data_IF_347201107220
#
_entry.id   IF_347201107220
#
_cell.length_a   1.000
_cell.length_b   1.000
_cell.length_c   1.000
_cell.angle_alpha   90.00
_cell.angle_beta   90.00
_cell.angle_gamma   90.00
#
_symmetry.space_group_name_H-M   'P 1'
#
loop_
_entity.id
_entity.type
_entity.pdbx_description
1 polymer ?
#
# COMPACT_ATOMS: atom_id res chain seq x y z
N UNK A 1 -11.81 42.68 -37.37
CA UNK A 1 -11.28 41.25 -36.93
C UNK A 1 -12.90 40.07 -36.69
N UNK A 2 -13.16 39.26 -37.53
CA UNK A 2 -14.35 38.44 -37.16
C UNK A 2 -14.27 37.45 -36.63
N UNK A 3 -14.90 37.26 -35.61
CA UNK A 3 -15.69 36.41 -34.52
C UNK A 3 -14.59 34.67 -35.04
N UNK A 4 -14.76 34.47 -36.25
CA UNK A 4 -14.39 33.49 -37.10
C UNK A 4 -13.09 33.40 -36.94
N UNK A 5 -12.85 34.42 -36.79
CA UNK A 5 -10.64 34.02 -37.12
C UNK A 5 -10.06 33.72 -35.83
N UNK A 6 -11.01 34.57 -34.75
CA UNK A 6 -10.36 34.36 -33.11
C UNK A 6 -10.62 32.40 -32.10
N UNK A 7 -11.97 32.39 -33.24
CA UNK A 7 -12.42 30.70 -32.60
C UNK A 7 -11.20 29.80 -33.44
N UNK A 8 -11.09 30.24 -34.78
CA UNK A 8 -10.21 29.06 -35.16
C UNK A 8 -8.66 29.47 -34.80
N UNK A 9 -8.46 30.44 -34.36
CA UNK A 9 -6.63 30.61 -33.76
C UNK A 9 -6.60 30.00 -32.34
N UNK A 10 -7.91 29.98 -31.17
CA UNK A 10 -7.59 28.92 -30.07
C UNK A 10 -7.95 27.51 -30.38
N UNK A 11 -8.83 27.06 -30.96
CA UNK A 11 -8.56 25.58 -31.69
C UNK A 11 -7.19 25.56 -31.92
N UNK A 12 -6.69 26.35 -33.04
CA UNK A 12 -5.55 25.98 -33.33
C UNK A 12 -4.40 25.79 -32.48
N UNK A 13 -4.67 26.56 -31.44
CA UNK A 13 -3.45 26.49 -29.90
C UNK A 13 -3.46 25.33 -29.21
N UNK A 14 -5.12 25.12 -29.17
CA UNK A 14 -5.73 24.12 -28.10
C UNK A 14 -4.78 22.96 -28.88
N UNK A 15 -5.18 22.54 -29.78
CA UNK A 15 -5.03 21.48 -30.94
C UNK A 15 -2.97 21.24 -30.78
N UNK A 16 -2.30 22.56 -31.22
CA UNK A 16 -0.90 22.54 -31.08
C UNK A 16 -0.09 22.60 -29.61
N UNK A 17 -0.92 22.66 -28.47
CA UNK A 17 -1.11 22.42 -26.88
C UNK A 17 -0.92 20.85 -26.98
N UNK A 18 -2.02 20.12 -27.32
CA UNK A 18 -2.38 19.05 -26.91
C UNK A 18 -1.49 18.01 -28.14
N UNK A 19 -0.88 18.39 -29.12
CA UNK A 19 -0.06 17.50 -30.35
C UNK A 19 1.53 17.77 -29.26
N UNK A 20 1.68 18.72 -28.48
CA UNK A 20 2.90 18.85 -27.80
C UNK A 20 3.08 18.20 -26.95
N UNK A 21 1.86 17.89 -25.83
CA UNK A 21 1.27 17.34 -24.70
C UNK A 21 2.36 15.52 -25.01
N UNK A 22 1.10 15.46 -26.03
CA UNK A 22 1.20 13.65 -26.64
C UNK A 22 2.83 13.84 -26.77
N UNK A 23 3.40 14.53 -27.86
CA UNK A 23 4.85 14.00 -28.27
C UNK A 23 5.52 14.28 -26.98
N UNK A 24 5.50 14.94 -25.84
CA UNK A 24 6.65 15.09 -24.77
C UNK A 24 6.07 14.06 -23.89
N UNK A 25 5.26 13.81 -23.70
CA UNK A 25 4.32 12.12 -23.19
C UNK A 25 5.03 10.86 -23.86
N UNK A 26 5.24 11.26 -25.59
CA UNK A 26 5.97 9.58 -26.40
C UNK A 26 7.17 9.64 -25.99
N UNK A 27 7.63 11.17 -25.80
CA UNK A 27 9.28 11.05 -25.63
C UNK A 27 9.68 11.01 -24.22
N UNK A 28 9.06 10.67 -23.10
CA UNK A 28 9.20 10.34 -22.01
C UNK A 28 8.69 9.00 -21.74
N UNK A 29 7.43 8.80 -22.18
CA UNK A 29 7.22 7.04 -22.40
C UNK A 29 8.82 6.32 -23.15
N UNK A 30 8.77 6.70 -24.28
CA UNK A 30 10.55 6.05 -25.23
C UNK A 30 11.47 5.98 -24.60
N UNK A 31 11.81 7.32 -23.43
CA UNK A 31 12.88 7.48 -22.41
C UNK A 31 12.76 6.64 -21.17
N UNK A 32 11.52 6.66 -20.78
CA UNK A 32 11.26 5.61 -19.62
C UNK A 32 11.07 3.93 -19.78
N UNK A 33 10.95 3.87 -21.48
CA UNK A 33 11.64 2.50 -21.88
C UNK A 33 13.21 1.85 -21.90
N UNK A 34 13.72 2.65 -21.41
CA UNK A 34 15.58 2.38 -21.13
C UNK A 34 15.79 1.87 -20.02
N UNK A 35 15.08 1.96 -19.24
CA UNK A 35 15.67 1.67 -17.44
C UNK A 35 15.04 1.24 -16.57
N UNK A 36 14.13 -0.13 -17.11
CA UNK A 36 13.37 -0.56 -15.80
C UNK A 36 14.10 -1.06 -14.83
N UNK A 37 14.56 -0.85 -14.15
CA UNK A 37 15.55 -1.17 -13.14
C UNK A 37 14.72 -2.74 -12.41
N UNK A 38 14.74 -3.72 -13.31
CA UNK A 38 14.01 -5.00 -12.57
C UNK A 38 15.17 -5.24 -11.08
N UNK A 39 15.32 -5.51 -10.23
CA UNK A 39 15.14 -5.99 -9.01
C UNK A 39 15.74 -7.06 -9.49
N UNK A 40 17.12 -7.82 -9.54
CA UNK A 40 17.29 -9.01 -9.89
C UNK A 40 17.27 -9.80 -8.65
N UNK A 41 15.70 -10.52 -8.55
CA UNK A 41 15.81 -11.12 -7.28
C UNK A 41 16.88 -12.01 -7.04
N UNK A 42 17.64 -12.79 -5.93
CA UNK A 42 18.16 -13.61 -5.89
C UNK A 42 17.36 -14.99 -5.22
N UNK A 43 18.14 -15.89 -4.94
CA UNK A 43 17.70 -17.32 -5.19
C UNK A 43 17.43 -17.39 -3.37
N UNK A 44 16.51 -18.27 -3.27
CA UNK A 44 16.36 -18.52 -1.50
C UNK A 44 17.84 -19.04 -1.09
N UNK A 45 18.22 -18.33 0.18
CA UNK A 45 19.11 -19.00 1.16
C UNK A 45 18.56 -19.74 2.31
N UNK A 46 17.33 -19.65 2.57
CA UNK A 46 16.87 -20.64 3.40
C UNK A 46 15.20 -20.69 3.10
N UNK A 47 14.44 -21.84 3.49
CA UNK A 47 13.03 -21.44 3.51
C UNK A 47 12.12 -21.06 4.98
N UNK A 48 13.04 -20.66 5.83
CA UNK A 48 12.29 -20.42 7.23
C UNK A 48 12.20 -18.86 7.22
N UNK A 49 10.92 -18.31 7.36
CA UNK A 49 10.78 -16.70 7.62
C UNK A 49 10.57 -16.65 8.91
N UNK A 50 10.21 -15.25 8.95
CA UNK A 50 9.32 -14.80 10.09
C UNK A 50 9.01 -13.15 9.69
N UNK A 51 7.75 -13.42 9.73
CA UNK A 51 7.26 -12.11 9.13
C UNK A 51 7.26 -10.78 10.56
N UNK A 52 8.01 -9.40 10.05
CA UNK A 52 7.57 -8.74 11.56
C UNK A 52 6.22 -7.91 11.45
N UNK A 53 5.15 -7.78 12.30
CA UNK A 53 4.45 -7.08 13.04
C UNK A 53 4.19 -5.83 11.62
N UNK A 54 5.06 -5.10 11.14
CA UNK A 54 5.10 -4.26 9.97
C UNK A 54 3.96 -4.56 9.22
N UNK A 55 4.60 -5.66 8.75
CA UNK A 55 4.39 -6.75 7.46
C UNK A 55 2.85 -6.95 7.25
N UNK A 56 2.36 -7.25 8.89
CA UNK A 56 1.10 -7.84 8.51
C UNK A 56 0.17 -6.28 8.78
N UNK A 57 0.39 -5.15 9.31
CA UNK A 57 -0.08 -3.89 9.22
C UNK A 57 -0.05 -2.76 8.10
N UNK A 58 0.76 -3.36 6.95
CA UNK A 58 1.17 -2.63 5.64
C UNK A 58 -0.09 -3.26 4.82
N UNK A 59 -0.42 -4.45 4.90
CA UNK A 59 -1.95 -5.28 4.29
C UNK A 59 -2.55 -4.98 4.98
N UNK A 60 -3.30 -4.05 5.78
CA UNK A 60 -4.19 -4.05 6.81
C UNK A 60 -5.00 -4.90 7.67
N UNK A 61 -3.77 -6.42 7.72
CA UNK A 61 -4.16 -7.21 8.92
C UNK A 61 -5.26 -8.18 7.95
N UNK A 62 -5.33 -8.14 6.62
CA UNK A 62 -6.68 -8.47 5.41
C UNK A 62 -6.32 -9.95 5.28
N UNK A 63 -6.34 -10.92 5.57
CA UNK A 63 -6.50 -12.64 5.36
C UNK A 63 -6.48 -12.52 3.72
N UNK A 64 -7.55 -11.29 3.10
CA UNK A 64 -7.75 -11.78 1.65
C UNK A 64 -6.94 -10.72 0.67
N UNK A 65 -6.28 -9.94 1.17
CA UNK A 65 -5.26 -9.11 0.60
C UNK A 65 -3.96 -9.98 -0.45
N UNK A 66 -4.22 -9.79 -1.68
CA UNK A 66 -3.22 -10.67 -2.79
C UNK A 66 -1.71 -10.93 -2.47
N UNK A 67 -1.45 -10.03 -1.49
CA UNK A 67 -0.09 -10.61 -1.34
C UNK A 67 0.40 -11.42 -0.56
N UNK A 68 -0.64 -11.69 0.86
CA UNK A 68 -0.64 -12.18 1.88
C UNK A 68 -1.31 -13.63 1.42
N UNK A 69 -2.08 -13.80 0.79
CA UNK A 69 -2.58 -14.35 -0.05
C UNK A 69 -1.73 -15.57 -0.74
N UNK A 70 -0.75 -14.66 -1.66
CA UNK A 70 -0.02 -15.29 -2.69
C UNK A 70 1.43 -15.95 -1.41
N UNK A 71 2.03 -15.28 -0.58
CA UNK A 71 2.25 -15.73 0.70
C UNK A 71 2.09 -16.81 1.58
N UNK A 72 1.04 -16.95 1.92
CA UNK A 72 0.15 -18.12 2.41
C UNK A 72 0.10 -19.33 1.18
N UNK A 73 -0.32 -18.97 -0.18
CA UNK A 73 0.11 -20.35 -1.35
C UNK A 73 1.50 -20.83 -0.96
N UNK A 74 2.70 -19.66 -0.75
CA UNK A 74 3.85 -20.39 -0.95
C UNK A 74 4.31 -21.42 0.50
N UNK A 75 3.63 -20.67 2.13
CA UNK A 75 3.54 -21.84 2.77
C UNK A 75 2.88 -23.35 2.50
N UNK A 76 1.65 -23.24 2.62
CA UNK A 76 1.31 -24.43 2.10
C UNK A 76 1.23 -25.27 1.42
N UNK A 77 2.51 -24.84 0.22
CA UNK A 77 3.41 -25.31 -0.92
C UNK A 77 4.07 -26.11 -0.40
N UNK A 78 4.90 -25.72 1.44
CA UNK A 78 5.73 -26.11 2.08
C UNK A 78 7.06 -25.40 1.65
N UNK A 79 6.74 -24.80 0.33
CA UNK A 79 8.34 -23.68 -0.30
C UNK A 79 8.66 -22.65 0.46
N UNK A 80 7.75 -22.30 2.06
CA UNK A 80 8.61 -21.38 3.03
C UNK A 80 7.69 -22.01 4.43
N UNK A 81 8.59 -21.88 5.64
CA UNK A 81 8.13 -22.13 6.23
C UNK A 81 8.30 -20.81 7.46
N UNK A 82 6.69 -20.83 7.92
CA UNK A 82 6.30 -19.57 8.63
C UNK A 82 6.58 -19.53 10.08
N UNK A 83 7.86 -18.71 10.84
CA UNK A 83 8.23 -18.84 12.35
C UNK A 83 6.71 -17.55 12.76
N UNK A 84 6.37 -17.76 14.01
CA UNK A 84 5.61 -17.34 14.56
C UNK A 84 6.02 -17.14 16.10
N UNK A 85 5.68 -16.06 16.72
CA UNK A 85 5.77 -15.72 18.25
C UNK A 85 4.44 -15.55 18.90
N UNK A 86 4.63 -15.97 20.39
CA UNK A 86 3.55 -15.22 21.26
C UNK A 86 3.63 -13.92 21.18
N UNK A 87 4.71 -13.19 21.01
CA UNK A 87 4.70 -11.67 21.36
C UNK A 87 4.23 -10.48 19.70
N UNK A 88 4.88 -11.39 18.75
CA UNK A 88 4.52 -11.03 17.59
C UNK A 88 2.53 -11.19 17.73
N UNK A 89 2.24 -12.07 18.36
CA UNK A 89 0.40 -12.45 18.45
C UNK A 89 0.10 -11.17 19.30
N UNK A 90 0.13 -11.38 20.05
CA UNK A 90 0.12 -9.97 21.36
C UNK A 90 0.14 -9.01 20.49
N UNK A 91 0.82 -8.33 19.54
CA UNK A 91 1.05 -7.05 19.21
C UNK A 91 0.19 -6.55 17.64
N UNK A 92 0.16 -8.12 16.63
CA UNK A 92 -0.83 -7.81 15.78
C UNK A 92 -2.74 -7.91 16.35
N UNK A 93 -2.42 -8.45 17.45
CA UNK A 93 -3.97 -8.41 18.66
C UNK A 93 -4.59 -7.00 18.79
N UNK A 94 -3.41 -6.17 19.07
CA UNK A 94 -3.07 -4.76 20.23
C UNK A 94 -3.66 -3.76 18.67
N UNK A 95 -2.36 -3.86 17.64
CA UNK A 95 -2.78 -3.34 16.36
C UNK A 95 -4.19 -3.47 15.49
N UNK A 96 -4.80 -4.43 15.56
CA UNK A 96 -5.77 -4.66 15.05
C UNK A 96 -7.62 -4.30 15.64
N UNK A 97 -7.15 -4.36 17.10
CA UNK A 97 -7.87 -3.22 18.35
C UNK A 97 -7.55 -1.76 17.85
N UNK A 98 -6.83 -1.31 17.79
CA UNK A 98 -6.06 0.01 17.87
C UNK A 98 -7.45 0.55 16.04
N UNK A 99 -6.69 -0.09 15.39
CA UNK A 99 -7.51 0.37 13.86
C UNK A 99 -8.74 0.08 14.38
N UNK A 100 -9.45 -0.85 15.10
CA UNK A 100 -11.02 -0.77 15.15
C UNK A 100 -11.43 0.82 16.48
N UNK A 101 -10.82 1.42 16.96
CA UNK A 101 -10.19 2.16 17.58
C UNK A 101 -10.82 3.79 17.09
N UNK A 102 -9.89 3.79 16.15
CA UNK A 102 -10.14 5.04 15.38
C UNK A 102 -10.88 4.76 14.24
N UNK A 103 -11.47 3.56 13.77
CA UNK A 103 -12.85 3.91 13.07
C UNK A 103 -14.26 4.18 13.98
N UNK A 104 -14.19 3.44 15.49
CA UNK A 104 -15.12 4.49 16.40
C UNK A 104 -14.71 5.78 16.82
N UNK A 105 -13.65 6.24 16.64
CA UNK A 105 -13.55 7.68 16.78
C UNK A 105 -14.31 8.79 15.63
N UNK A 106 -13.84 8.08 14.60
CA UNK A 106 -14.58 8.53 13.48
C UNK A 106 -16.12 8.63 12.98
N UNK A 107 -16.29 7.46 13.53
CA UNK A 107 -18.04 7.12 13.31
C UNK A 107 -18.70 7.70 14.89
N UNK A 108 -18.55 8.01 15.86
CA UNK A 108 -18.41 8.84 17.30
C UNK A 108 -18.45 10.64 16.58
N UNK A 109 -17.59 10.99 15.84
CA UNK A 109 -17.44 12.57 15.30
C UNK A 109 -18.42 12.76 14.22
N UNK A 110 -18.97 11.58 13.49
CA UNK A 110 -19.64 11.94 11.91
C UNK A 110 -20.70 11.77 13.02
N UNK A 111 -21.18 10.82 14.05
CA UNK A 111 -22.56 10.96 14.78
C UNK A 111 -23.09 12.26 15.91
N UNK A 112 -21.60 13.03 16.13
CA UNK A 112 -22.12 14.06 16.96
C UNK A 112 -22.48 15.49 15.64
N UNK A 113 -21.36 15.33 14.73
CA UNK A 113 -21.61 16.33 13.72
C UNK A 113 -23.06 16.22 13.15
N UNK A 114 -23.81 15.15 12.91
CA UNK A 114 -24.80 14.50 11.96
C UNK A 114 -26.21 15.67 13.28
N UNK A 115 -26.29 15.17 14.70
CA UNK A 115 -26.69 15.37 15.21
C UNK A 115 -27.98 16.28 15.40
N UNK A 116 -27.01 17.35 15.14
CA UNK A 116 -27.59 19.02 15.04
C UNK A 116 -28.72 18.89 13.68
N UNK A 117 -28.39 18.31 12.59
CA UNK A 117 -28.42 18.26 11.67
C UNK A 117 -30.08 17.11 11.34
N UNK A 118 -30.30 16.12 11.75
CA UNK A 118 -31.27 15.41 12.16
C UNK A 118 -32.66 15.80 12.54
N UNK A 119 -32.06 17.08 13.90
CA UNK A 119 -33.02 17.49 14.44
C UNK A 119 -33.84 18.65 13.52
N UNK A 120 -33.34 19.36 12.23
CA UNK A 120 -33.32 20.19 11.51
C UNK A 120 -33.95 19.26 10.47
N UNK A 121 -33.91 18.10 10.11
CA UNK A 121 -34.31 17.20 8.70
C UNK A 121 -34.60 16.05 9.15
N UNK A 122 -35.10 15.79 10.13
CA UNK A 122 -35.75 14.29 10.58
C UNK A 122 -36.21 13.74 9.42
N UNK A 123 -37.08 13.93 8.23
CA UNK A 123 -37.57 13.10 7.53
C UNK A 123 -36.54 12.73 6.19
N UNK A 124 -35.18 13.29 6.14
CA UNK A 124 -34.02 13.43 5.69
C UNK A 124 -32.99 12.62 5.98
N UNK A 125 -32.72 12.53 7.52
CA UNK A 125 -31.80 12.09 8.19
C UNK A 125 -32.44 10.83 9.40
N UNK A 126 -33.12 9.94 8.84
CA UNK A 126 -33.96 9.36 9.85
C UNK A 126 -32.80 7.98 10.32
N UNK A 127 -32.24 7.56 9.55
CA UNK A 127 -30.81 6.23 9.81
C UNK A 127 -30.42 6.63 11.13
N UNK A 128 -29.90 6.14 12.29
CA UNK A 128 -29.10 6.17 13.15
C UNK A 128 -27.71 5.62 12.79
N UNK A 129 -26.81 6.35 12.50
CA UNK A 129 -25.20 5.75 12.54
C UNK A 129 -25.30 5.11 14.00
N UNK A 130 -25.11 3.53 13.19
CA UNK A 130 -25.14 2.31 14.16
C UNK A 130 -23.73 2.41 15.07
N UNK A 131 -24.11 1.65 16.38
CA UNK A 131 -22.89 1.62 17.20
C UNK A 131 -22.25 0.77 17.27
N UNK A 132 -20.71 1.34 17.67
CA UNK A 132 -19.22 0.57 16.64
C UNK A 132 -18.92 0.55 18.07
N UNK A 133 -18.60 -0.86 18.19
CA UNK A 133 -18.34 -1.19 19.07
C UNK A 133 -16.85 -1.98 19.41
N UNK A 134 -16.07 -1.15 19.57
CA UNK A 134 -14.55 -1.30 19.19
C UNK A 134 -13.46 -2.39 19.64
N UNK A 135 -13.82 -2.97 20.78
CA UNK A 135 -13.49 -3.84 21.15
C UNK A 135 -13.80 -5.09 20.48
N UNK A 136 -15.17 -5.21 20.26
CA UNK A 136 -16.13 -6.61 19.87
C UNK A 136 -15.40 -6.72 18.39
N UNK A 137 -15.48 -5.43 17.68
CA UNK A 137 -15.28 -5.79 16.10
C UNK A 137 -14.04 -5.92 16.26
N UNK A 138 -12.69 -5.40 17.03
CA UNK A 138 -11.45 -5.44 17.23
C UNK A 138 -11.28 -7.32 17.38
N UNK A 139 -11.81 -7.64 18.31
CA UNK A 139 -11.76 -8.80 18.49
C UNK A 139 -11.95 -9.83 17.97
N UNK A 140 -13.11 -9.67 17.21
CA UNK A 140 -13.72 -10.34 16.31
C UNK A 140 -13.23 -10.58 14.97
N UNK A 141 -12.41 -9.42 14.50
CA UNK A 141 -11.29 -9.32 13.35
C UNK A 141 -10.20 -9.89 13.70
N UNK A 142 -9.20 -9.86 15.01
CA UNK A 142 -8.63 -11.01 15.33
C UNK A 142 -8.65 -12.07 15.22
N UNK A 143 -9.33 -12.56 16.11
CA UNK A 143 -10.05 -14.06 15.98
C UNK A 143 -10.39 -14.51 14.01
N UNK A 144 -11.08 -13.77 13.60
CA UNK A 144 -11.14 -13.96 12.03
C UNK A 144 -9.36 -13.99 11.32
N UNK A 145 -8.55 -12.82 11.78
CA UNK A 145 -7.22 -13.31 11.13
C UNK A 145 -6.77 -14.47 11.26
N UNK A 146 -6.44 -14.89 12.63
CA UNK A 146 -6.03 -16.16 13.39
C UNK A 146 -6.44 -17.55 12.30
N UNK A 147 -8.15 -17.47 12.57
CA UNK A 147 -8.54 -18.41 12.01
C UNK A 147 -8.74 -18.30 10.48
N UNK A 148 -8.53 -17.62 9.69
CA UNK A 148 -8.56 -17.44 8.25
C UNK A 148 -6.61 -17.52 7.60
N UNK A 149 -5.97 -16.61 8.29
CA UNK A 149 -5.28 -16.63 8.07
C UNK A 149 -4.04 -17.80 8.67
N UNK A 150 -3.69 -17.57 10.24
CA UNK A 150 -2.61 -18.23 10.72
C UNK A 150 -2.75 -19.63 11.16
N UNK A 151 -3.62 -20.01 11.48
CA UNK A 151 -4.14 -21.52 11.78
C UNK A 151 -3.54 -22.33 10.22
N UNK A 152 -4.28 -22.11 8.97
CA UNK A 152 -4.35 -22.73 7.89
C UNK A 152 -2.79 -22.79 7.79
N UNK A 153 -2.09 -22.44 8.01
CA UNK A 153 -0.46 -22.09 7.62
C UNK A 153 0.10 -23.11 8.36
N UNK A 154 -0.40 -23.63 9.70
CA UNK A 154 0.57 -24.31 10.53
C UNK A 154 1.84 -23.47 11.06
N UNK A 155 2.31 -22.70 11.30
CA UNK A 155 3.58 -21.87 11.48
C UNK A 155 4.20 -22.80 12.87
N UNK A 156 5.73 -22.72 12.64
CA UNK A 156 6.46 -22.71 13.93
C UNK A 156 6.35 -21.94 14.74
N UNK A 157 5.90 -22.47 15.94
CA UNK A 157 5.61 -21.15 17.07
C UNK A 157 6.82 -21.62 17.89
N UNK A 158 7.06 -20.40 18.77
CA UNK A 158 8.04 -20.13 19.71
C UNK A 158 7.46 -19.50 21.07
N UNK A 159 7.87 -19.55 22.08
CA UNK A 159 6.98 -19.08 23.54
C UNK A 159 8.24 -17.79 23.70
N UNK A 160 8.46 -17.20 22.96
CA UNK A 160 10.07 -15.93 22.90
C UNK A 160 9.94 -15.14 23.90
N UNK A 161 8.70 -14.76 24.88
CA UNK A 161 8.18 -14.27 26.16
C UNK A 161 8.90 -14.95 27.76
N UNK A 162 8.77 -16.24 27.02
CA UNK A 162 9.68 -17.55 27.74
C UNK A 162 11.30 -17.56 27.86
N UNK A 163 10.94 -18.09 26.59
CA UNK A 163 12.46 -18.67 25.64
C UNK A 163 13.48 -17.57 26.06
N UNK A 164 12.95 -16.26 25.69
CA UNK A 164 13.96 -15.17 25.33
C UNK A 164 14.77 -14.26 27.14
N UNK A 165 13.75 -14.30 27.90
CA UNK A 165 13.78 -13.64 28.68
C UNK A 165 15.35 -13.46 29.79
N UNK A 166 15.64 -14.70 30.03
CA UNK A 166 17.20 -14.46 30.73
C UNK A 166 18.21 -13.52 29.69
N UNK A 167 18.35 -14.35 28.82
CA UNK A 167 19.21 -13.58 27.55
C UNK A 167 19.36 -12.14 27.30
N UNK A 168 17.79 -11.91 27.42
CA UNK A 168 17.15 -10.44 26.98
C UNK A 168 17.67 -9.24 28.35
N UNK A 169 17.05 -9.77 29.55
CA UNK A 169 17.70 -9.02 30.96
C UNK A 169 18.86 -9.01 30.96
N UNK A 170 19.69 -10.27 30.46
CA UNK A 170 21.28 -10.03 30.30
C UNK A 170 22.26 -8.71 29.49
N UNK A 171 21.61 -8.99 28.29
CA UNK A 171 21.67 -7.98 27.18
C UNK A 171 21.74 -6.31 27.50
N UNK A 172 20.26 -6.11 28.33
CA UNK A 172 19.57 -5.04 28.72
C UNK A 172 20.55 -4.43 29.68
N UNK A 173 21.03 -5.73 30.86
CA UNK A 173 21.67 -4.74 32.01
C UNK A 173 23.46 -4.65 31.57
N UNK A 174 23.60 -5.52 30.33
CA UNK A 174 24.63 -4.69 29.80
C UNK A 174 24.83 -3.94 28.86
N UNK A 175 23.90 -3.17 28.62
CA UNK A 175 23.70 -2.18 27.37
C UNK A 175 24.24 -2.49 26.06
N UNK A 176 24.00 -3.43 25.91
CA UNK A 176 24.46 -3.92 24.11
C UNK A 176 23.62 -3.38 23.08
N UNK A 177 23.71 -3.18 21.76
CA UNK A 177 23.38 -2.65 21.10
C UNK A 177 21.88 -2.39 20.40
N UNK A 178 21.17 -3.23 21.17
CA UNK A 178 19.84 -3.50 21.14
C UNK A 178 18.79 -2.64 21.98
N UNK A 179 19.77 -2.33 23.24
CA UNK A 179 19.13 -1.30 24.38
C UNK A 179 19.79 -0.04 24.20
N UNK A 180 20.50 0.49 23.21
CA UNK A 180 21.23 2.47 23.16
C UNK A 180 20.16 2.96 23.33
N UNK A 181 19.08 2.99 22.39
CA UNK A 181 18.36 3.99 22.89
C UNK A 181 17.19 4.24 23.83
N UNK A 182 17.11 2.86 24.74
CA UNK A 182 16.03 2.97 25.37
C UNK A 182 15.19 3.25 25.23
N UNK A 183 14.17 3.12 24.17
CA UNK A 183 13.06 3.03 23.95
C UNK A 183 12.13 2.03 24.66
N UNK A 184 10.70 2.17 24.60
CA UNK A 184 10.01 0.75 24.91
C UNK A 184 9.91 -0.01 24.06
N UNK A 185 10.19 0.30 22.80
CA UNK A 185 9.65 -0.40 21.14
C UNK A 185 10.70 -1.69 21.35
N UNK A 186 12.09 -1.62 21.89
CA UNK A 186 13.19 -2.31 21.85
C UNK A 186 12.81 -3.41 22.40
N UNK A 187 11.87 -3.47 23.68
CA UNK A 187 12.26 -4.68 24.60
C UNK A 187 11.24 -6.07 23.82
N UNK A 188 9.83 -6.01 23.05
CA UNK A 188 9.54 -6.73 22.56
C UNK A 188 10.53 -7.49 21.52
N UNK A 189 10.71 -6.62 20.85
CA UNK A 189 11.94 -7.20 19.48
C UNK A 189 13.48 -7.66 20.17
N UNK A 190 13.80 -7.83 21.08
CA UNK A 190 14.94 -8.32 21.59
C UNK A 190 14.26 -9.77 22.17
N UNK A 191 13.47 -9.46 22.61
CA UNK A 191 12.81 -11.33 22.30
C UNK A 191 12.39 -11.70 21.32
N UNK A 192 11.86 -11.70 20.14
CA UNK A 192 11.66 -12.20 18.99
C UNK A 192 13.22 -12.58 18.71
N UNK A 193 13.85 -11.34 18.48
CA UNK A 193 15.29 -12.22 18.10
C UNK A 193 16.01 -12.77 18.84
N UNK A 194 16.27 -12.71 19.84
CA UNK A 194 16.72 -13.98 20.63
C UNK A 194 15.81 -15.16 20.48
N UNK A 195 14.77 -15.50 20.57
CA UNK A 195 13.71 -16.86 20.86
C UNK A 195 14.20 -17.50 19.05
N UNK A 196 14.19 -16.70 18.37
CA UNK A 196 14.40 -16.69 16.86
C UNK A 196 15.80 -17.53 16.39
N UNK A 197 17.01 -16.59 17.38
CA UNK A 197 18.16 -17.38 16.69
C UNK A 197 18.65 -18.00 17.12
N UNK A 198 18.07 -18.41 18.66
CA UNK A 198 17.75 -19.93 19.35
C UNK A 198 17.80 -21.02 18.79
N UNK A 199 16.47 -20.64 18.37
CA UNK A 199 16.40 -22.34 17.50
C UNK A 199 17.32 -21.88 16.20
N UNK A 200 17.51 -21.18 15.84
CA UNK A 200 18.27 -20.86 14.53
C UNK A 200 19.63 -21.80 14.70
N UNK A 201 20.74 -21.43 15.93
CA UNK A 201 21.27 -22.41 16.62
C UNK A 201 21.12 -23.81 17.34
N UNK A 202 20.37 -24.20 17.70
CA UNK A 202 19.47 -25.50 17.79
C UNK A 202 19.29 -26.38 17.04
N UNK A 203 18.71 -26.02 15.64
CA UNK A 203 18.67 -26.57 14.33
C UNK A 203 19.60 -26.25 13.11
N UNK A 204 20.21 -25.50 13.56
CA UNK A 204 21.68 -25.42 12.24
C UNK A 204 21.26 -24.47 11.53
N UNK A 205 19.85 -24.01 11.76
CA UNK A 205 19.49 -23.46 10.13
C UNK A 205 19.65 -22.14 10.00
N UNK A 206 18.89 -21.17 9.58
CA UNK A 206 18.75 -19.58 9.46
C UNK A 206 17.90 -19.09 8.76
N UNK A 207 16.80 -18.11 9.46
CA UNK A 207 16.02 -17.81 8.68
C UNK A 207 15.74 -16.16 8.73
N UNK A 208 14.75 -15.96 7.18
CA UNK A 208 14.56 -14.65 6.83
C UNK A 208 13.35 -13.88 7.95
N UNK A 209 14.35 -12.50 8.43
CA UNK A 209 13.07 -11.75 9.16
C UNK A 209 12.82 -10.41 8.03
N UNK A 210 11.26 -10.75 7.83
CA UNK A 210 10.99 -9.69 6.62
C UNK A 210 10.36 -8.50 7.10
N UNK A 211 10.93 -7.27 7.23
CA UNK A 211 10.30 -6.11 7.84
C UNK A 211 11.55 -5.03 6.94
N UNK A 212 10.85 -3.75 7.83
CA UNK A 212 11.55 -2.47 7.04
C UNK A 212 12.43 -2.04 7.99
N UNK A 213 11.58 -2.01 9.36
CA UNK A 213 11.93 -1.29 10.75
C UNK A 213 13.35 -1.50 11.17
N UNK A 214 14.24 -0.31 11.49
CA UNK A 214 15.22 -0.29 10.97
C UNK A 214 15.91 -0.60 12.95
N UNK A 215 15.47 -0.51 13.61
CA UNK A 215 15.68 -1.62 15.12
C UNK A 215 15.57 -3.00 14.95
N UNK A 216 14.40 -3.31 14.33
CA UNK A 216 14.90 -4.85 13.94
C UNK A 216 15.64 -5.45 13.79
N UNK A 217 16.04 -4.39 12.12
CA UNK A 217 17.27 -4.83 11.20
C UNK A 217 18.50 -4.87 11.43
N UNK A 218 18.73 -3.61 13.00
CA UNK A 218 20.02 -4.02 13.54
C UNK A 218 20.11 -4.68 14.87
N UNK A 219 18.72 -4.89 15.64
CA UNK A 219 18.66 -6.52 15.92
C UNK A 219 19.34 -7.65 15.52
N UNK A 220 18.89 -7.92 14.03
CA UNK A 220 19.10 -8.90 13.64
C UNK A 220 20.71 -8.89 13.19
N UNK A 221 21.17 -7.47 12.63
CA UNK A 221 22.51 -8.12 12.31
C UNK A 221 23.61 -8.49 13.10
N UNK A 222 23.53 -7.99 14.16
CA UNK A 222 24.11 -8.83 15.42
C UNK A 222 24.15 -10.33 15.41
N UNK A 223 23.30 -10.98 14.77
CA UNK A 223 22.77 -12.12 14.61
C UNK A 223 23.26 -13.13 13.43
N UNK A 224 23.82 -13.72 13.40
CA UNK A 224 24.81 -14.75 11.85
C UNK A 224 23.43 -15.49 11.63
N UNK A 225 22.65 -15.70 11.83
CA UNK A 225 21.89 -17.08 11.23
C UNK A 225 20.28 -16.16 11.07
N UNK A 226 20.33 -14.99 11.10
CA UNK A 226 18.98 -14.02 10.84
C UNK A 226 19.44 -13.54 9.44
N UNK A 227 18.56 -13.55 8.63
CA UNK A 227 18.86 -12.83 7.29
C UNK A 227 17.59 -11.59 7.11
N UNK A 228 18.21 -10.67 6.76
CA UNK A 228 17.35 -9.04 6.59
C UNK A 228 16.97 -9.39 5.35
N UNK A 229 15.42 -9.04 5.04
CA UNK A 229 14.62 -8.87 3.85
C UNK A 229 13.68 -7.69 3.99
N UNK A 230 13.68 -6.69 3.19
CA UNK A 230 12.64 -5.60 4.15
C UNK A 230 11.60 -5.65 3.26
N UNK A 231 10.70 -6.55 2.28
CA UNK A 231 9.42 -6.48 1.84
C UNK A 231 9.19 -7.82 1.63
N UNK A 232 7.99 -8.41 2.25
CA UNK A 232 7.25 -9.53 1.70
C UNK A 232 7.49 -9.84 -0.15
N UNK A 233 7.14 -8.72 -1.17
CA UNK A 233 7.53 -9.42 -1.95
C UNK A 233 8.51 -9.58 -3.19
N UNK A 234 9.93 -9.20 -2.01
CA UNK A 234 11.34 -9.55 -2.59
C UNK A 234 11.13 -10.59 -2.10
N UNK A 235 10.58 -11.37 -1.19
CA UNK A 235 10.96 -12.92 -0.45
C UNK A 235 10.33 -13.64 -1.61
N UNK A 236 9.11 -13.12 -2.44
CA UNK A 236 7.64 -14.13 -2.88
C UNK A 236 8.96 -13.87 -4.52
N UNK A 237 9.52 -12.97 -4.37
CA UNK A 237 10.11 -13.02 -6.00
C UNK A 237 11.22 -13.90 -5.70
N UNK A 238 11.90 -13.93 -4.37
CA UNK A 238 13.28 -14.82 -4.36
C UNK A 238 12.57 -16.35 -4.46
N UNK A 239 12.00 -16.67 -4.19
CA UNK A 239 11.03 -18.07 -4.02
C UNK A 239 10.79 -18.26 -5.38
N UNK A 240 10.07 -17.56 -6.22
CA UNK A 240 9.67 -17.58 -7.76
C UNK A 240 11.06 -17.69 -8.52
N UNK A 241 12.45 -16.59 -8.91
CA UNK A 241 13.48 -17.02 -9.02
C UNK A 241 13.83 -18.49 -8.82
N UNK A 242 13.94 -18.55 -7.65
CA UNK A 242 14.34 -20.28 -7.04
C UNK A 242 13.68 -21.07 -7.89
N UNK A 243 12.83 -21.27 -8.11
CA UNK A 243 11.28 -22.18 -8.59
C UNK A 243 11.97 -22.34 -10.23
N UNK A 244 12.00 -21.44 -10.82
CA UNK A 244 11.92 -20.74 -12.08
C UNK A 244 12.47 -19.07 -12.93
N UNK A 245 14.19 -19.40 -13.18
CA UNK A 245 14.36 -18.41 -13.61
C UNK A 245 14.00 -17.49 -14.79
N UNK A 246 12.78 -18.11 -15.55
CA UNK A 246 12.71 -17.95 -17.16
C UNK A 246 10.99 -17.26 -16.58
N UNK A 247 10.38 -16.96 -15.54
CA UNK A 247 8.75 -16.22 -14.93
C UNK A 247 9.14 -14.89 -15.80
N UNK A 248 10.20 -14.05 -15.45
CA UNK A 248 10.48 -12.89 -15.78
C UNK A 248 10.11 -12.79 -17.03
N UNK A 249 11.02 -13.45 -17.95
CA UNK A 249 10.16 -13.22 -19.61
C UNK A 249 8.89 -13.41 -20.49
N UNK A 250 8.64 -14.53 -18.98
CA UNK A 250 7.20 -15.26 -19.67
C UNK A 250 5.84 -13.58 -19.73
N UNK A 251 6.50 -13.50 -18.09
CA UNK A 251 5.35 -12.22 -17.31
C UNK A 251 5.39 -11.28 -18.72
N UNK A 252 6.84 -10.80 -19.14
CA UNK A 252 7.31 -9.47 -19.90
C UNK A 252 6.61 -9.59 -21.31
N UNK A 253 6.62 -11.34 -21.68
CA UNK A 253 5.28 -11.38 -23.14
C UNK A 253 4.34 -11.41 -22.72
N UNK A 254 3.47 -11.82 -21.75
CA UNK A 254 2.04 -11.37 -21.58
C UNK A 254 1.59 -10.03 -21.00
N UNK A 255 2.28 -9.18 -20.41
CA UNK A 255 1.91 -8.17 -20.19
C UNK A 255 2.06 -6.96 -21.00
N UNK A 256 3.39 -7.13 -22.11
CA UNK A 256 3.15 -6.78 -23.76
C UNK A 256 1.76 -7.00 -24.59
N UNK A 257 1.02 -7.61 -24.14
CA UNK A 257 -0.14 -8.08 -25.13
C UNK A 257 -1.21 -7.26 -24.72
N UNK A 258 -1.62 -6.45 -26.19
CA UNK A 258 -2.95 -5.30 -26.02
C UNK A 258 -4.21 -5.92 -25.28
N UNK A 259 -4.13 -7.26 -25.59
CA UNK A 259 -5.28 -7.63 -24.38
C UNK A 259 -4.80 -7.67 -23.06
N UNK A 260 -4.06 -7.89 -22.58
CA UNK A 260 -3.69 -7.42 -21.15
C UNK A 260 -3.62 -6.43 -20.99
N UNK A 261 -3.01 -5.39 -21.20
CA UNK A 261 -2.72 -3.79 -21.28
C UNK A 261 -4.55 -3.12 -21.07
N UNK A 262 -5.45 -3.43 -22.45
CA UNK A 262 -6.93 -3.38 -22.05
C UNK A 262 -7.63 -4.16 -20.98
N UNK A 263 -7.29 -5.30 -20.79
CA UNK A 263 -8.37 -5.97 -19.41
C UNK A 263 -7.76 -4.90 -18.11
N UNK A 264 -6.35 -4.87 -17.83
CA UNK A 264 -5.79 -4.17 -17.00
C UNK A 264 -6.60 -2.23 -16.58
N UNK A 265 -6.19 -1.83 -17.76
CA UNK A 265 -7.46 -0.68 -17.66
C UNK A 265 -9.07 -0.91 -17.61
N UNK A 266 -9.57 -1.70 -17.82
CA UNK A 266 -10.81 -2.19 -17.69
C UNK A 266 -10.93 -2.31 -16.20
N UNK A 267 -9.95 -2.93 -15.63
CA UNK A 267 -10.17 -3.76 -14.42
C UNK A 267 -9.87 -2.44 -13.09
N UNK A 268 -8.89 -1.48 -13.88
CA UNK A 268 -8.42 -0.43 -13.01
C UNK A 268 -9.39 0.54 -12.91
N UNK A 269 -10.45 0.97 -13.90
CA UNK A 269 -11.56 2.04 -14.29
C UNK A 269 -12.39 1.31 -13.60
N UNK A 270 -13.04 -0.15 -13.16
CA UNK A 270 -13.83 -0.28 -12.07
C UNK A 270 -13.30 -0.73 -10.66
N UNK A 271 -12.36 -0.30 -10.45
CA UNK A 271 -11.44 -0.01 -8.93
C UNK A 271 -11.68 1.37 -8.61
N UNK A 272 -11.92 2.28 -9.56
CA UNK A 272 -11.73 3.77 -9.34
C UNK A 272 -12.29 4.50 -8.21
N UNK A 273 -13.45 3.76 -7.67
CA UNK A 273 -13.67 4.14 -6.47
C UNK A 273 -12.58 3.69 -4.79
N UNK A 274 -11.65 3.23 -5.73
CA UNK A 274 -10.59 2.48 -4.12
C UNK A 274 -9.37 3.58 -4.14
N UNK A 275 -9.18 4.35 -5.15
CA UNK A 275 -8.66 5.24 -4.94
C UNK A 275 -9.09 6.34 -4.68
N UNK A 276 -8.12 6.83 -3.68
CA UNK A 276 -8.32 8.38 -2.78
C UNK A 276 -7.36 9.46 -3.50
N UNK A 277 -7.32 10.66 -4.04
CA UNK A 277 -7.25 11.86 -4.53
C UNK A 277 -6.88 12.87 -3.07
N UNK A 278 -5.82 12.63 -2.92
CA UNK A 278 -5.63 13.74 -1.36
C UNK A 278 -4.45 15.17 -2.15
N UNK A 279 -5.36 16.60 -2.32
CA UNK A 279 -4.93 17.20 -2.43
C UNK A 279 -3.71 18.03 -1.58
N UNK A 280 -2.78 18.37 -1.85
CA UNK A 280 -1.20 18.39 -0.95
C UNK A 280 -1.05 20.23 -0.59
N UNK A 281 -2.10 21.01 -1.00
CA UNK A 281 -2.09 22.44 -0.90
C UNK A 281 -1.56 22.74 -2.16
N UNK A 282 -1.55 24.63 -2.12
CA UNK A 282 -1.07 25.14 -3.76
C UNK A 282 -2.04 26.39 -4.01
N UNK A 283 -2.11 26.69 -4.68
CA UNK A 283 -2.67 28.09 -4.65
C UNK A 283 -4.28 28.05 -4.46
N UNK A 284 -4.87 26.87 -4.39
CA UNK A 284 -6.19 26.92 -3.90
C UNK A 284 -5.93 26.85 -2.28
N UNK A 285 -6.82 27.59 -2.07
CA UNK A 285 -6.88 28.02 -0.77
C UNK A 285 -8.14 26.76 -0.06
N UNK A 286 -7.92 26.49 0.94
CA UNK A 286 -8.66 24.97 1.47
C UNK A 286 -9.40 24.37 0.36
N UNK A 287 -8.35 23.53 -0.93
CA UNK A 287 -8.65 22.65 -1.89
C UNK A 287 -8.86 21.67 -0.92
N UNK A 288 -10.11 20.80 -1.18
CA UNK A 288 -10.25 19.46 -1.78
C UNK A 288 -10.70 18.71 -2.71
N UNK A 289 -10.31 17.44 -2.93
CA UNK A 289 -10.88 16.67 -3.86
C UNK A 289 -12.34 16.68 -3.77
N UNK A 290 -13.23 16.45 -4.87
CA UNK A 290 -14.34 15.92 -4.35
C UNK A 290 -15.05 14.95 -5.61
N UNK A 291 -13.84 15.12 -6.82
CA UNK A 291 -14.57 13.50 -7.67
C UNK A 291 -13.17 13.49 -8.62
N UNK A 292 -12.87 12.45 -9.12
CA UNK A 292 -11.91 11.98 -10.33
C UNK A 292 -12.00 11.19 -11.66
N UNK A 293 -11.49 11.10 -12.47
CA UNK A 293 -12.10 10.67 -13.44
C UNK A 293 -10.54 9.59 -13.96
N UNK A 294 -10.67 8.81 -14.79
CA UNK A 294 -9.59 7.87 -15.54
C UNK A 294 -9.45 8.58 -17.14
N UNK A 295 -8.37 9.51 -17.21
CA UNK A 295 -9.05 10.24 -18.47
C UNK A 295 -7.51 9.83 -19.73
N UNK A 296 -6.79 8.79 -19.54
CA UNK A 296 -5.33 8.36 -20.41
C UNK A 296 -5.15 7.10 -20.04
N UNK A 297 -4.49 6.23 -21.18
CA UNK A 297 -4.26 5.20 -21.72
C UNK A 297 -3.15 4.58 -20.21
N UNK A 298 -2.98 3.39 -19.25
CA UNK A 298 -2.35 3.25 -18.28
C UNK A 298 -0.94 2.62 -19.02
N UNK A 299 -0.24 2.87 -18.05
CA UNK A 299 1.29 2.83 -18.45
C UNK A 299 1.70 2.00 -17.28
N UNK A 300 2.43 0.60 -17.64
CA UNK A 300 3.03 -0.20 -17.14
C UNK A 300 4.42 0.52 -16.35
N UNK A 301 5.04 0.75 -15.78
CA UNK A 301 6.06 1.13 -15.18
C UNK A 301 7.10 0.21 -14.31
N UNK A 302 6.57 -0.59 -13.84
CA UNK A 302 7.78 -2.27 -13.64
C UNK A 302 6.55 -3.02 -12.76
N UNK A 303 7.35 -4.54 -12.92
CA UNK A 303 6.19 -5.32 -12.03
C UNK A 303 7.39 -6.42 -11.67
N UNK A 304 6.76 -6.92 -10.56
CA UNK A 304 7.56 -8.23 -9.91
C UNK A 304 6.65 -9.62 -10.09
N UNK A 305 7.29 -10.47 -10.09
CA UNK A 305 6.53 -11.89 -10.21
C UNK A 305 7.21 -12.06 -9.15
N UNK A 306 5.76 -12.52 -8.28
CA UNK A 306 5.70 -12.95 -6.75
C UNK A 306 5.51 -14.61 -6.66
N UNK A 307 4.47 -14.87 -7.64
CA UNK A 307 4.40 -16.36 -7.71
C UNK A 307 4.02 -16.68 -9.01
N UNK A 308 4.16 -18.14 -9.24
CA UNK A 308 3.89 -18.92 -11.12
C UNK A 308 3.37 -20.26 -10.04
N UNK A 309 2.62 -20.48 -11.37
CA UNK A 309 1.54 -21.82 -11.39
C UNK A 309 1.85 -22.31 -13.14
N UNK A 310 1.73 -23.25 -12.98
CA UNK A 310 1.46 -23.59 -14.76
C UNK A 310 0.10 -22.73 -15.65
N UNK A 311 -0.83 -22.70 -14.36
CA UNK A 311 -1.90 -22.16 -15.30
C UNK A 311 -2.04 -20.50 -15.24
N UNK A 312 -1.48 -19.48 -14.20
CA UNK A 312 -1.64 -18.41 -13.40
C UNK A 312 0.04 -17.94 -13.08
N UNK A 313 -0.03 -16.75 -13.23
CA UNK A 313 0.90 -15.26 -12.51
C UNK A 313 0.22 -14.85 -11.37
N UNK A 314 1.58 -14.59 -10.47
CA UNK A 314 0.96 -13.46 -9.91
C UNK A 314 1.71 -12.48 -10.11
N UNK A 315 1.56 -11.07 -9.42
CA UNK A 315 2.54 -9.63 -10.27
C UNK A 315 1.91 -8.88 -9.39
N UNK A 316 3.35 -8.24 -8.84
CA UNK A 316 3.05 -6.61 -8.37
C UNK A 316 3.09 -5.98 -9.19
N UNK A 317 2.36 -5.08 -9.97
CA UNK A 317 2.05 -4.13 -10.74
C UNK A 317 2.42 -2.83 -10.12
N UNK A 318 3.53 -1.85 -10.67
CA UNK A 318 3.38 -0.64 -10.92
C UNK A 318 2.91 0.29 -12.20
N UNK A 319 1.75 0.60 -11.89
CA UNK A 319 1.46 1.28 -13.33
C UNK A 319 1.06 2.54 -12.75
N UNK A 320 1.39 3.82 -14.09
CA UNK A 320 1.10 5.28 -13.78
C UNK A 320 -0.32 5.00 -14.62
N UNK A 321 -1.67 6.02 -14.39
CA UNK A 321 -2.71 5.87 -15.00
C UNK A 321 -2.93 7.47 -14.98
N UNK A 322 -3.15 8.38 -15.60
CA UNK A 322 -3.50 9.82 -16.04
C UNK A 322 -4.96 9.78 -15.51
N UNK A 323 -5.34 10.58 -14.21
CA UNK A 323 -6.51 10.87 -13.65
C UNK A 323 -6.53 12.48 -13.41
N UNK A 324 -7.66 12.70 -14.17
CA UNK A 324 -8.40 14.21 -14.06
C UNK A 324 -8.97 14.23 -12.53
N UNK A 325 -8.59 15.45 -11.50
CA UNK A 325 -9.58 15.09 -9.95
C UNK A 325 -9.61 16.36 -10.30
N UNK A 326 -11.34 16.76 -10.02
CA UNK A 326 -12.27 17.84 -9.84
C UNK A 326 -12.03 18.73 -8.30
N UNK A 327 -11.21 19.54 -8.46
CA UNK A 327 -10.73 20.02 -6.51
C UNK A 327 -11.76 21.02 -6.53
N UNK A 328 -12.75 21.67 -5.58
CA UNK A 328 -13.56 22.39 -4.79
C UNK A 328 -12.61 23.31 -4.15
N UNK A 329 -12.69 24.79 -4.12
CA UNK A 329 -11.45 25.56 -3.43
C UNK A 329 -12.97 26.74 -2.84
N UNK A 330 -11.81 27.56 -1.74
CA UNK A 330 -12.15 29.38 -1.18
C UNK A 330 -11.72 29.46 -2.77
N UNK A 331 -12.59 30.71 -3.53
CA UNK A 331 -11.88 31.37 -4.46
C UNK A 331 -12.29 32.45 -3.72
N UNK A 332 -10.57 33.34 -3.01
CA UNK A 332 -10.61 34.63 -2.28
C UNK A 332 -10.49 35.71 -2.94
N UNK A 333 -10.80 35.55 -4.54
CA UNK A 333 -10.06 36.95 -5.95
C UNK A 333 -11.01 37.91 -5.38
N UNK A 334 -12.09 37.84 -5.10
CA UNK A 334 -13.49 38.76 -4.64
C UNK A 334 -13.40 39.21 -3.21
N UNK A 335 -12.98 38.60 -1.81
CA UNK A 335 -12.89 38.83 -0.82
C UNK A 335 -12.88 39.76 -0.35
N UNK A 336 -13.27 39.73 0.99
CA UNK A 336 -12.40 40.81 1.99
C UNK A 336 -12.35 40.17 2.93
N UNK A 337 -10.50 40.83 3.53
CA UNK A 337 -9.96 39.47 4.70
C UNK A 337 -11.14 41.16 5.49
N UNK A 338 -11.07 39.97 6.96
CA UNK A 338 -11.49 40.76 7.87
C UNK A 338 -10.48 40.14 9.38
N UNK A 339 -9.54 40.95 9.44
CA UNK A 339 -8.81 40.75 10.47
C UNK A 339 -8.97 40.71 12.02
N UNK A 340 -10.28 40.98 12.47
CA UNK A 340 -10.72 41.15 13.51
C UNK A 340 -11.02 39.86 13.87
N UNK A 341 -11.99 38.88 12.58
CA UNK A 341 -12.70 37.79 13.46
C UNK A 341 -11.58 36.58 12.55
N UNK A 342 -10.60 37.07 11.95
CA UNK A 342 -9.94 36.27 11.01
C UNK A 342 -10.24 35.31 9.74
N UNK A 343 -11.55 35.78 9.54
CA UNK A 343 -11.65 35.40 8.18
C UNK A 343 -11.85 35.91 6.67
N UNK A 344 -12.41 35.37 5.71
CA UNK A 344 -12.77 36.52 4.46
C UNK A 344 -14.45 36.17 4.17
N UNK A 345 -14.87 37.52 3.56
CA UNK A 345 -16.10 38.13 3.66
C UNK A 345 -16.16 37.75 2.18
N UNK A 346 -17.40 37.11 1.97
CA UNK A 346 -17.56 37.15 0.18
C UNK A 346 -17.25 36.74 -0.54
N UNK A 347 -15.75 35.19 -0.26
CA UNK A 347 -15.57 34.36 -1.07
C UNK A 347 -16.62 33.37 -1.14
N UNK A 348 -16.67 33.13 -2.57
CA UNK A 348 -17.43 31.91 -3.32
C UNK A 348 -16.16 30.58 -3.84
N UNK A 349 -17.58 29.56 -3.78
CA UNK A 349 -16.89 28.23 -3.76
C UNK A 349 -16.94 28.08 -5.31
N UNK A 350 -15.50 27.68 -5.68
CA UNK A 350 -15.34 27.60 -7.04
C UNK A 350 -14.87 25.57 -7.29
N UNK A 351 -14.66 25.23 -8.51
CA UNK A 351 -14.24 24.01 -9.12
C UNK A 351 -13.40 24.37 -10.04
N UNK A 352 -12.20 23.41 -9.89
CA UNK A 352 -11.32 23.52 -10.71
C UNK A 352 -10.75 21.90 -11.24
N UNK A 353 -9.95 21.50 -12.55
CA UNK A 353 -9.72 20.33 -12.49
C UNK A 353 -8.30 20.12 -12.97
N UNK A 354 -7.56 19.13 -12.18
CA UNK A 354 -6.45 19.13 -12.31
C UNK A 354 -5.79 17.78 -12.43
N UNK A 355 -5.03 17.74 -13.75
CA UNK A 355 -4.60 16.63 -13.97
C UNK A 355 -3.02 16.05 -13.67
N UNK A 356 -3.15 15.12 -12.64
CA UNK A 356 -2.33 14.17 -12.39
C UNK A 356 -1.66 12.55 -13.06
N UNK A 357 -0.46 12.39 -12.64
CA UNK A 357 -0.06 10.90 -13.09
C UNK A 357 0.19 10.07 -11.98
N UNK A 358 -0.54 9.52 -11.24
CA UNK A 358 -0.27 8.92 -9.99
C UNK A 358 0.40 7.50 -10.36
N UNK A 359 1.50 7.34 -9.25
CA UNK A 359 2.09 5.59 -9.40
C UNK A 359 1.43 4.80 -8.52
N UNK A 360 0.65 4.07 -8.92
CA UNK A 360 -0.39 3.14 -8.40
C UNK A 360 -0.08 2.07 -8.34
N UNK A 361 0.18 0.90 -6.98
CA UNK A 361 0.74 -0.29 -6.97
C UNK A 361 -0.92 -0.91 -7.07
N UNK A 362 -0.43 -2.43 -7.81
CA UNK A 362 -1.64 -3.34 -7.76
C UNK A 362 -1.02 -4.97 -8.08
N UNK A 363 -2.10 -5.30 -7.12
CA UNK A 363 -1.70 -6.64 -7.20
C UNK A 363 -2.42 -7.68 -8.25
N UNK A 364 -2.34 -8.40 -8.91
CA UNK A 364 -2.75 -8.54 -10.07
C UNK A 364 -2.39 -10.73 -10.31
N UNK A 365 -3.60 -11.20 -10.85
CA UNK A 365 -3.48 -12.56 -11.30
C UNK A 365 -3.62 -12.67 -12.74
N UNK A 366 -2.51 -12.98 -13.45
CA UNK A 366 -2.78 -13.42 -15.07
C UNK A 366 -3.07 -14.51 -15.40
N UNK A 367 -4.08 -15.23 -15.90
CA UNK A 367 -4.15 -16.61 -16.60
C UNK A 367 -3.22 -16.68 -17.65
N UNK A 368 -2.64 -17.73 -17.68
CA UNK A 368 -1.45 -18.33 -18.67
C UNK A 368 -2.77 -19.58 -19.81
N UNK A 369 -1.99 -19.28 -20.86
CA UNK A 369 -1.69 -18.67 -21.84
C UNK A 369 -2.45 -17.25 -22.58
N UNK A 370 -3.43 -17.09 -22.27
CA UNK A 370 -4.81 -15.81 -22.79
C UNK A 370 -3.90 -14.75 -22.22
N UNK A 371 -2.98 -14.31 -21.36
CA UNK A 371 -3.13 -13.22 -20.97
C UNK A 371 -3.76 -12.42 -20.41
N UNK A 372 -5.26 -13.28 -19.31
CA UNK A 372 -6.25 -12.06 -19.08
C UNK A 372 -5.92 -12.25 -18.03
N UNK A 373 -6.02 -10.96 -17.06
CA UNK A 373 -6.35 -10.63 -15.94
C UNK A 373 -7.20 -11.48 -14.78
N UNK A 374 -7.33 -11.97 -14.12
CA UNK A 374 -8.05 -12.64 -13.53
C UNK A 374 -8.73 -12.33 -12.20
N UNK A 375 -7.77 -11.72 -11.63
CA UNK A 375 -8.10 -11.02 -9.80
C UNK A 375 -7.00 -9.52 -10.58
N UNK A 376 -7.46 -8.80 -9.93
CA UNK A 376 -7.24 -7.26 -9.64
C UNK A 376 -7.13 -6.32 -8.16
N UNK A 377 -6.37 -6.32 -7.87
CA UNK A 377 -6.77 -5.12 -6.31
C UNK A 377 -5.61 -4.41 -6.33
N UNK A 378 -6.20 -2.81 -5.99
CA UNK A 378 -4.91 -1.41 -5.59
C UNK A 378 -4.68 -2.15 -4.18
N UNK A 379 -3.46 -1.52 -3.95
CA UNK A 379 -2.34 -1.86 -2.80
C UNK A 379 -2.85 -0.85 -2.00
N UNK A 380 -2.31 0.61 -2.66
CA UNK A 380 -1.81 1.80 -1.99
C UNK A 380 -2.98 2.34 -3.11
N UNK A 381 -3.96 2.81 -2.87
CA UNK A 381 -5.45 3.71 -3.38
C UNK A 381 -4.86 5.23 -3.21
N UNK A 382 -4.35 5.91 -1.85
CA UNK A 382 -3.62 7.13 -1.90
C UNK A 382 -2.73 7.87 -2.83
N UNK A 383 -3.39 8.76 -3.32
CA UNK A 383 -1.82 9.39 -4.04
C UNK A 383 -2.22 11.30 -3.88
N UNK A 384 -0.69 11.20 -3.50
CA UNK A 384 -0.83 12.92 -3.30
C UNK A 384 -0.91 13.81 -4.48
N UNK A 385 -1.45 14.99 -5.15
CA UNK A 385 -1.36 15.90 -6.07
C UNK A 385 -1.50 17.33 -5.89
N UNK A 386 -1.06 18.09 -6.48
CA UNK A 386 -0.71 19.54 -6.24
C UNK A 386 -0.80 20.29 -7.85
N UNK A 387 -1.16 21.26 -8.09
CA UNK A 387 -0.74 22.16 -9.14
C UNK A 387 0.65 21.94 -9.63
N UNK A 388 0.46 21.57 -10.84
CA UNK A 388 1.47 22.12 -11.85
C UNK A 388 2.62 23.39 -10.93
N UNK A 389 3.87 22.93 -10.62
CA UNK A 389 4.42 24.22 -10.41
C UNK A 389 5.07 24.91 -11.93
N UNK A 390 4.47 26.10 -11.78
CA UNK A 390 5.68 26.56 -13.82
C UNK A 390 6.50 27.63 -12.97
N UNK A 391 7.66 27.13 -12.95
CA UNK A 391 9.20 27.81 -12.88
C UNK A 391 9.42 28.45 -14.46
N UNK A 392 8.85 29.66 -13.92
CA UNK A 392 9.00 30.42 -15.37
C UNK A 392 10.06 31.25 -14.93
#
# INVERSE_FOLDING_TARGET
MTLDGWLKSLLSANLKSQRRSMALTQTKAQKAKSESKQIEAKPLATHHVFLDTQIYRQYGHNPKNGVLQAFAERVKAKELILHYTDITKAEIRRQVIEMAQEVATTVNKARKTIHPWRRRLPKLLADEIPDFDATKVGTAAFDAFEAEFLFPLHPQFHSASAEGSVEVFRKYFAGESTFRARTSKEFPDAFVVTALAAWCEKNKERIYVIGADAAMAEAVEDEKRLLTMKTLEDLLASVSETQSPKLVNQATSLLAQKSAVKDLLARFTAADQDLIPIYNGGDYAEGEAVDHEVVGPLTILDFTVIAATKIQLSILLTVCVPVSVTISYEDRSSAMYDREDDIYVGAETEETTIEAEPEIRAFIKLSMPQARVTHFEIIDGEFYFSEPYDWE
#
